data_IF_102588353977
#
_entry.id   IF_102588353977
#
_cell.length_a   1.000
_cell.length_b   1.000
_cell.length_c   1.000
_cell.angle_alpha   90.00
_cell.angle_beta   90.00
_cell.angle_gamma   90.00
#
_symmetry.space_group_name_H-M   'P 1'
#
loop_
_entity.id
_entity.type
_entity.pdbx_description
1 polymer ?
#
# COMPACT_ATOMS: atom_id res chain seq x y z
N UNK A 1 11.21 -25.43 -6.49
CA UNK A 1 10.01 -25.69 -7.32
C UNK A 1 9.11 -27.11 -7.43
N UNK A 2 10.03 -28.46 -6.86
CA UNK A 2 9.59 -29.45 -6.80
C UNK A 2 8.92 -29.85 -5.53
N UNK A 3 9.68 -29.47 -4.75
CA UNK A 3 8.70 -29.28 -2.96
C UNK A 3 7.50 -29.10 -2.96
N UNK A 4 7.56 -27.67 -3.32
CA UNK A 4 6.17 -26.93 -3.02
C UNK A 4 5.05 -27.76 -4.01
N UNK A 5 5.19 -28.22 -5.25
CA UNK A 5 4.50 -29.29 -5.92
C UNK A 5 3.82 -30.36 -5.09
N UNK A 6 4.91 -31.35 -4.46
CA UNK A 6 4.34 -32.04 -3.58
C UNK A 6 3.95 -31.94 -2.58
N UNK A 7 4.17 -30.61 -1.78
CA UNK A 7 3.14 -30.01 -1.08
C UNK A 7 2.27 -29.90 -1.28
N UNK A 8 1.69 -28.99 -2.64
CA UNK A 8 0.47 -28.96 -2.64
C UNK A 8 0.06 -30.09 -3.27
N UNK A 9 0.32 -31.15 -3.33
CA UNK A 9 -0.20 -32.55 -4.47
C UNK A 9 -0.91 -33.18 -2.71
N UNK A 10 0.20 -33.24 -1.95
CA UNK A 10 -0.57 -33.68 0.03
C UNK A 10 -1.08 -33.23 0.29
N UNK A 11 -1.54 -31.97 0.36
CA UNK A 11 -2.64 -30.79 0.78
C UNK A 11 -3.59 -31.04 -0.06
N UNK A 12 -4.08 -31.16 -1.47
CA UNK A 12 -5.23 -31.57 -2.34
C UNK A 12 -5.77 -32.61 -2.10
N UNK A 13 -5.00 -33.92 -1.37
CA UNK A 13 -5.53 -35.36 -1.22
C UNK A 13 -6.13 -35.23 0.14
N UNK A 14 -5.60 -34.58 1.03
CA UNK A 14 -6.41 -34.14 2.95
C UNK A 14 -7.30 -33.55 2.10
N UNK A 15 -7.86 -32.61 1.84
CA UNK A 15 -8.82 -31.39 1.29
C UNK A 15 -9.89 -32.38 0.75
N UNK A 16 -9.71 -33.10 -0.48
CA UNK A 16 -10.83 -33.85 -1.29
C UNK A 16 -10.89 -35.06 -0.51
N UNK A 17 -10.71 -35.81 0.72
CA UNK A 17 -10.86 -36.47 2.21
C UNK A 17 -11.84 -35.74 2.80
N UNK A 18 -12.14 -34.02 2.88
CA UNK A 18 -13.26 -34.19 3.74
C UNK A 18 -13.88 -33.07 3.39
N UNK A 19 -14.41 -33.31 1.90
CA UNK A 19 -15.69 -32.91 1.68
C UNK A 19 -16.51 -33.96 0.79
N UNK A 20 -15.42 -35.36 0.89
CA UNK A 20 -16.50 -36.68 1.03
C UNK A 20 -17.49 -36.92 2.52
N UNK A 21 -17.61 -36.02 3.07
CA UNK A 21 -18.24 -36.07 4.53
C UNK A 21 -19.63 -36.39 4.85
N UNK A 22 -20.32 -36.41 3.38
CA UNK A 22 -21.98 -36.48 3.42
C UNK A 22 -22.47 -38.14 2.32
N UNK A 23 -21.86 -38.99 2.59
CA UNK A 23 -22.51 -39.96 2.44
C UNK A 23 -22.10 -41.62 2.46
N UNK A 24 -22.07 -42.36 3.42
CA UNK A 24 -22.17 -43.89 3.65
C UNK A 24 -20.87 -44.31 4.33
N UNK A 25 -21.16 -44.58 5.41
CA UNK A 25 -20.19 -45.58 6.67
C UNK A 25 -20.11 -46.90 5.80
N UNK A 26 -18.98 -47.41 5.82
CA UNK A 26 -17.79 -48.22 5.16
C UNK A 26 -17.19 -48.54 4.35
N UNK A 27 -16.39 -48.91 5.22
CA UNK A 27 -14.81 -48.93 4.40
C UNK A 27 -13.95 -48.48 3.62
N UNK A 28 -13.43 -47.28 4.21
CA UNK A 28 -12.28 -46.76 3.19
C UNK A 28 -11.24 -45.94 4.23
N UNK A 29 -10.88 -47.12 4.78
CA UNK A 29 -9.01 -46.65 5.48
C UNK A 29 -8.25 -47.26 4.57
N UNK A 30 -8.22 -47.16 3.35
CA UNK A 30 -7.43 -47.04 2.40
C UNK A 30 -6.86 -45.47 2.03
N UNK A 31 -6.00 -45.51 2.57
CA UNK A 31 -5.53 -44.11 1.99
C UNK A 31 -5.07 -43.88 0.54
N UNK A 32 -5.93 -42.66 -0.14
CA UNK A 32 -4.83 -42.17 -1.38
C UNK A 32 -3.45 -41.95 -1.31
N UNK A 33 -2.92 -42.69 -1.37
CA UNK A 33 -1.46 -42.87 -1.23
C UNK A 33 -0.66 -43.52 -2.48
N UNK A 34 -1.82 -42.87 -4.12
CA UNK A 34 -1.20 -43.02 -5.47
C UNK A 34 -1.44 -41.48 -5.85
N UNK A 35 -0.34 -40.41 -5.79
CA UNK A 35 -0.29 -39.16 -6.71
C UNK A 35 -0.75 -39.90 -8.16
N UNK A 36 -1.70 -39.72 -9.05
CA UNK A 36 -2.14 -40.30 -10.24
C UNK A 36 -1.54 -38.91 -11.35
N UNK A 37 -1.59 -38.72 -12.77
CA UNK A 37 -0.84 -38.00 -13.34
C UNK A 37 -2.34 -36.96 -13.99
N UNK A 38 -3.44 -37.16 -13.34
CA UNK A 38 -4.37 -36.96 -13.68
C UNK A 38 -4.26 -35.59 -12.17
N UNK A 39 -4.18 -35.89 -11.30
CA UNK A 39 -3.78 -35.14 -10.03
C UNK A 39 -2.97 -34.25 -10.41
N UNK A 40 -1.79 -34.95 -10.72
CA UNK A 40 -0.32 -33.39 -11.37
C UNK A 40 -0.90 -32.62 -12.57
N UNK A 41 -1.58 -33.39 -12.73
CA UNK A 41 -2.38 -31.97 -14.30
C UNK A 41 -3.17 -31.41 -13.69
N UNK A 42 -3.86 -32.26 -12.92
CA UNK A 42 -4.97 -30.62 -12.52
C UNK A 42 -4.37 -29.55 -11.30
N UNK A 43 -3.33 -30.09 -10.44
CA UNK A 43 -2.59 -29.21 -9.81
C UNK A 43 -1.50 -28.23 -10.87
N UNK A 44 -0.48 -29.03 -12.11
CA UNK A 44 -0.07 -28.35 -12.92
C UNK A 44 -1.09 -26.68 -13.73
N UNK A 45 -2.19 -27.64 -13.92
CA UNK A 45 -3.18 -26.55 -14.89
C UNK A 45 -3.66 -25.33 -14.27
N UNK A 46 -3.42 -25.73 -12.87
CA UNK A 46 -4.30 -24.79 -11.67
C UNK A 46 -2.93 -23.76 -11.30
N UNK A 47 -1.60 -24.74 -11.29
CA UNK A 47 -0.24 -23.60 -11.11
C UNK A 47 0.06 -22.75 -12.62
N UNK A 48 -0.58 -23.29 -13.90
CA UNK A 48 -0.66 -22.32 -14.95
C UNK A 48 -1.16 -20.84 -15.19
N UNK A 49 -1.57 -20.62 -14.00
CA UNK A 49 -2.30 -19.28 -13.34
C UNK A 49 -0.75 -18.93 -12.82
N UNK A 50 -0.22 -18.59 -14.13
CA UNK A 50 1.76 -18.08 -13.61
C UNK A 50 1.39 -16.35 -13.41
N UNK A 51 1.23 -16.79 -11.58
CA UNK A 51 1.92 -15.48 -11.39
C UNK A 51 3.14 -15.17 -11.38
N UNK A 52 4.09 -14.86 -12.64
CA UNK A 52 5.48 -14.36 -12.49
C UNK A 52 5.48 -13.44 -11.68
N UNK A 53 6.23 -13.61 -10.72
CA UNK A 53 6.43 -12.61 -9.84
C UNK A 53 7.58 -11.82 -10.50
N UNK A 54 8.13 -12.54 -11.80
CA UNK A 54 9.62 -11.65 -11.95
C UNK A 54 9.07 -11.20 -13.08
N UNK A 55 7.98 -11.22 -13.54
CA UNK A 55 7.55 -11.15 -15.37
C UNK A 55 6.48 -9.94 -15.30
N UNK A 56 6.28 -9.25 -16.36
CA UNK A 56 5.42 -8.68 -16.28
C UNK A 56 3.33 -8.82 -15.92
N UNK A 57 3.22 -10.32 -15.72
CA UNK A 57 1.84 -10.26 -15.31
C UNK A 57 1.78 -9.90 -13.50
N UNK A 58 2.65 -9.70 -12.97
CA UNK A 58 2.81 -9.06 -11.42
C UNK A 58 2.75 -7.72 -11.53
N UNK A 59 3.35 -6.84 -12.51
CA UNK A 59 3.17 -5.24 -12.71
C UNK A 59 1.94 -5.42 -12.93
N UNK A 60 1.34 -6.02 -14.08
CA UNK A 60 -0.02 -5.85 -15.06
C UNK A 60 -1.23 -6.17 -13.54
N UNK A 61 -1.22 -6.90 -12.78
CA UNK A 61 -2.00 -7.00 -12.05
C UNK A 61 -2.29 -5.99 -10.91
N UNK A 62 -1.02 -6.15 -10.09
CA UNK A 62 -0.84 -4.69 -9.49
C UNK A 62 -1.22 -3.53 -9.70
N UNK A 63 -0.47 -3.58 -10.74
CA UNK A 63 -1.58 -2.03 -11.82
C UNK A 63 -2.88 -1.37 -11.86
N UNK A 64 -3.39 -2.95 -12.40
CA UNK A 64 -4.94 -3.05 -12.14
C UNK A 64 -5.55 -2.64 -10.54
N UNK A 65 -5.02 -3.54 -9.42
CA UNK A 65 -5.85 -3.23 -8.29
C UNK A 65 -5.55 -1.98 -7.98
N UNK A 66 -4.18 -1.66 -8.26
CA UNK A 66 -4.39 0.16 -7.47
C UNK A 66 -5.29 1.09 -8.54
N UNK A 67 -5.41 0.95 -9.84
CA UNK A 67 -6.10 1.43 -10.81
C UNK A 67 -7.92 1.67 -10.25
N UNK A 68 -7.85 0.11 -9.90
CA UNK A 68 -9.38 -0.41 -9.51
C UNK A 68 -10.12 0.21 -8.19
N UNK A 69 -8.88 0.27 -6.99
CA UNK A 69 -9.00 1.38 -6.32
C UNK A 69 -9.15 2.89 -5.96
N UNK A 70 -8.07 3.43 -6.88
CA UNK A 70 -8.34 4.84 -7.35
C UNK A 70 -9.36 5.16 -8.00
N UNK A 71 -10.21 4.47 -9.02
CA UNK A 71 -11.56 4.17 -9.63
C UNK A 71 -12.80 4.36 -8.62
N UNK A 72 -12.34 3.88 -7.38
CA UNK A 72 -13.36 2.83 -6.69
C UNK A 72 -13.72 2.21 -6.66
N UNK A 73 -13.77 1.08 -7.68
CA UNK A 73 -14.45 0.09 -7.98
C UNK A 73 -14.03 -0.79 -7.15
N UNK A 74 -15.05 -1.40 -6.03
CA UNK A 74 -14.54 -2.25 -4.87
C UNK A 74 -14.80 -3.97 -5.58
N UNK A 75 -15.14 -3.99 -6.64
CA UNK A 75 -15.44 -5.40 -7.40
C UNK A 75 -14.19 -5.82 -8.19
N UNK A 76 -13.73 -4.58 -8.97
CA UNK A 76 -12.51 -5.06 -9.56
C UNK A 76 -11.46 -4.93 -8.82
N UNK A 77 -11.45 -4.39 -7.47
CA UNK A 77 -10.27 -3.86 -6.55
C UNK A 77 -10.35 -5.38 -5.55
N UNK A 78 -11.33 -6.19 -5.13
CA UNK A 78 -11.53 -7.42 -4.29
C UNK A 78 -11.03 -8.75 -5.54
N UNK A 79 -11.21 -8.30 -7.08
CA UNK A 79 -11.00 -9.64 -7.91
C UNK A 79 -9.28 -9.69 -8.09
N UNK A 80 -8.62 -8.10 -8.03
CA UNK A 80 -7.31 -8.14 -8.40
C UNK A 80 -6.27 -8.35 -7.30
N UNK A 81 -7.27 -8.71 -6.00
CA UNK A 81 -6.76 -8.66 -4.38
C UNK A 81 -6.30 -10.67 -4.52
N UNK A 82 -7.97 -11.36 -5.11
CA UNK A 82 -7.89 -12.38 -5.64
C UNK A 82 -6.89 -12.94 -6.30
N UNK A 83 -6.69 -12.45 -7.24
CA UNK A 83 -5.57 -12.65 -8.62
C UNK A 83 -4.29 -12.74 -7.49
N UNK A 84 -4.32 -12.00 -6.91
CA UNK A 84 -2.66 -11.84 -6.39
C UNK A 84 -2.54 -12.87 -5.31
N UNK A 85 -3.35 -12.89 -4.49
CA UNK A 85 -3.83 -14.19 -3.45
C UNK A 85 -2.82 -15.58 -4.12
N UNK A 86 -3.62 -16.20 -4.77
CA UNK A 86 -3.40 -17.03 -5.76
C UNK A 86 -2.12 -17.16 -6.86
N UNK A 87 -2.18 -15.90 -6.97
CA UNK A 87 -0.81 -16.08 -7.42
C UNK A 87 0.35 -16.18 -6.64
N UNK A 88 0.09 -15.89 -5.44
CA UNK A 88 1.10 -16.32 -4.12
C UNK A 88 2.01 -14.91 -3.57
N UNK A 89 0.91 -13.99 -4.32
CA UNK A 89 2.11 -12.33 -4.04
C UNK A 89 2.49 -12.91 -2.26
N UNK A 90 3.21 -11.85 -2.41
CA UNK A 90 3.62 -11.21 -0.93
C UNK A 90 2.92 -10.66 -0.42
N UNK A 91 2.34 -10.90 0.81
CA UNK A 91 1.54 -10.36 1.74
C UNK A 91 1.72 -8.67 2.28
N UNK A 92 2.92 -8.86 2.61
CA UNK A 92 3.91 -7.59 2.84
C UNK A 92 3.51 -6.40 1.78
N UNK A 93 3.99 -7.25 0.86
CA UNK A 93 3.78 -6.39 -0.63
C UNK A 93 2.77 -5.42 -0.84
N UNK A 94 1.40 -6.52 -1.02
CA UNK A 94 0.24 -5.89 -0.96
C UNK A 94 -0.11 -4.69 -0.04
N UNK A 95 -0.14 -4.91 1.30
CA UNK A 95 0.15 -3.95 2.17
C UNK A 95 0.50 -2.94 2.29
N UNK A 96 2.30 -2.86 1.73
CA UNK A 96 2.80 -1.73 1.08
C UNK A 96 2.17 -0.59 0.12
N UNK A 97 1.63 -1.52 -1.02
CA UNK A 97 1.10 -1.25 -2.12
C UNK A 97 -0.38 -0.25 -1.54
N UNK A 98 -1.37 -0.96 -0.53
CA UNK A 98 -2.40 -0.24 -0.20
C UNK A 98 -2.32 0.87 0.94
N UNK A 99 -0.94 0.70 2.12
CA UNK A 99 -0.42 1.53 3.02
C UNK A 99 -0.09 3.43 1.84
N UNK A 100 0.73 3.09 0.69
CA UNK A 100 1.19 4.24 -0.10
C UNK A 100 -0.23 5.06 -0.65
N UNK A 101 -1.07 4.18 -0.79
CA UNK A 101 -2.41 4.33 -1.54
C UNK A 101 -3.25 5.09 -0.82
N UNK A 102 -3.38 4.74 0.55
CA UNK A 102 -3.37 5.56 1.54
C UNK A 102 -3.20 7.41 1.70
N UNK A 103 -1.78 7.71 0.97
CA UNK A 103 -1.20 8.74 0.84
C UNK A 103 -1.61 9.59 -0.31
N UNK A 104 -1.17 8.78 -1.29
CA UNK A 104 -1.52 8.82 -2.97
C UNK A 104 -2.50 9.44 -3.25
N UNK A 105 -3.55 8.70 -2.74
CA UNK A 105 -5.04 8.76 -3.67
C UNK A 105 -6.13 8.94 -2.83
N UNK A 106 -6.01 8.95 -1.54
CA UNK A 106 -6.57 9.14 -0.29
C UNK A 106 -6.16 10.69 0.22
N UNK A 107 -5.12 10.64 1.05
CA UNK A 107 -4.44 11.87 1.35
C UNK A 107 -5.56 12.45 2.66
N UNK A 108 -5.60 13.81 2.32
CA UNK A 108 -6.03 14.38 3.69
C UNK A 108 -7.37 14.57 3.39
N UNK A 109 -8.02 14.22 2.19
CA UNK A 109 -9.85 13.43 2.14
C UNK A 109 -9.96 12.77 3.40
N UNK A 110 -9.32 11.92 3.95
CA UNK A 110 -9.99 10.76 4.70
C UNK A 110 -7.97 10.47 5.51
N UNK A 111 -7.83 11.41 6.76
CA UNK A 111 -6.54 11.17 7.00
C UNK A 111 -6.52 9.96 7.86
N UNK A 112 -7.86 9.38 8.65
CA UNK A 112 -7.35 8.15 8.71
C UNK A 112 -7.59 7.07 8.34
N UNK A 113 -7.23 6.99 6.83
CA UNK A 113 -6.79 5.75 5.42
C UNK A 113 -5.22 5.66 6.06
N UNK A 114 -4.94 6.30 6.36
CA UNK A 114 -3.19 5.75 6.31
C UNK A 114 -2.90 5.27 7.66
N UNK A 115 -3.81 5.70 8.77
CA UNK A 115 -4.17 4.73 9.75
C UNK A 115 -4.48 3.38 9.99
N UNK A 116 -5.53 3.00 9.29
CA UNK A 116 -6.34 1.84 8.82
C UNK A 116 -5.20 1.13 7.97
N UNK A 117 -4.54 1.24 7.15
CA UNK A 117 -3.36 0.77 6.27
C UNK A 117 -2.11 0.20 6.90
N UNK A 118 -1.77 1.17 7.75
CA UNK A 118 -0.52 1.12 8.56
C UNK A 118 -1.12 -0.07 9.55
N UNK A 119 -1.97 0.23 10.07
CA UNK A 119 -2.84 -1.26 11.68
C UNK A 119 -2.98 -2.51 10.38
N UNK A 120 -3.00 -2.46 9.21
CA UNK A 120 -3.11 -3.45 7.95
C UNK A 120 -1.54 -4.49 7.98
N UNK A 121 -1.07 -2.93 7.52
CA UNK A 121 0.32 -4.21 7.19
C UNK A 121 0.98 -4.60 8.23
N UNK A 122 0.92 -3.51 9.38
CA UNK A 122 1.42 -4.64 10.91
C UNK A 122 0.58 -5.98 11.46
N UNK A 123 -0.73 -5.55 10.84
CA UNK A 123 -1.64 -6.82 11.52
C UNK A 123 -1.34 -8.23 10.07
N UNK A 124 -0.94 -8.04 9.53
CA UNK A 124 -0.64 -8.92 8.08
C UNK A 124 0.97 -9.78 8.79
N UNK A 125 1.55 -9.27 8.95
CA UNK A 125 3.22 -9.30 9.53
C UNK A 125 2.67 -10.46 10.46
N UNK A 126 1.90 -9.75 11.86
CA UNK A 126 1.64 -10.49 12.72
C UNK A 126 0.69 -11.48 12.56
N UNK A 127 0.45 -11.95 11.87
CA UNK A 127 -1.06 -13.01 11.94
C UNK A 127 -0.41 -13.58 10.83
N UNK A 128 -0.10 -13.74 9.58
CA UNK A 128 0.51 -14.44 8.36
C UNK A 128 -0.64 -15.13 7.94
N UNK A 129 0.30 -16.31 7.14
CA UNK A 129 -1.17 -16.91 5.98
C UNK A 129 -1.39 -17.79 6.54
N UNK A 130 -3.21 -18.31 6.60
CA UNK A 130 -4.26 -17.76 5.26
C UNK A 130 -4.78 -16.90 6.20
N UNK A 131 -4.99 -16.13 7.35
CA UNK A 131 -5.94 -15.40 8.03
C UNK A 131 -5.21 -14.11 7.40
N UNK A 132 -4.45 -13.37 7.20
CA UNK A 132 -4.59 -12.08 6.21
C UNK A 132 -5.02 -11.74 5.09
N UNK A 133 -5.64 -12.64 4.55
CA UNK A 133 -6.41 -12.29 3.11
C UNK A 133 -7.59 -11.26 3.61
N UNK A 134 -8.50 -11.77 5.04
CA UNK A 134 -9.26 -10.66 5.67
C UNK A 134 -9.16 -9.45 6.28
N UNK A 135 -7.69 -9.12 6.55
CA UNK A 135 -7.06 -8.37 6.73
C UNK A 135 -6.85 -7.07 5.27
N UNK A 136 -6.52 -8.13 4.65
CA UNK A 136 -6.03 -7.14 3.34
C UNK A 136 -7.33 -6.81 2.51
N UNK A 137 -8.69 -7.71 2.55
CA UNK A 137 -9.60 -7.56 2.08
C UNK A 137 -10.86 -6.32 2.31
N UNK A 138 -10.60 -6.51 3.94
CA UNK A 138 -10.87 -5.39 4.81
C UNK A 138 -10.18 -3.99 4.26
N UNK A 139 -9.54 -3.93 4.41
CA UNK A 139 -8.69 -2.82 4.11
C UNK A 139 -9.23 -2.14 2.72
N UNK A 140 -8.67 -2.90 2.02
CA UNK A 140 -8.76 -2.69 0.01
C UNK A 140 -10.71 -2.05 -0.04
N UNK A 141 -11.44 -2.96 0.41
CA UNK A 141 -13.19 -2.30 0.27
C UNK A 141 -13.35 -1.28 1.45
N UNK A 142 -12.60 -0.64 2.43
CA UNK A 142 -12.31 0.74 2.80
C UNK A 142 -11.55 1.51 2.18
N UNK A 143 -10.36 1.70 1.64
CA UNK A 143 -9.84 2.50 0.73
C UNK A 143 -10.13 2.87 -0.88
N UNK A 144 -10.90 1.64 -1.34
CA UNK A 144 -11.80 1.34 -2.76
C UNK A 144 -12.69 2.54 -2.40
N UNK A 145 -13.74 2.77 -1.08
CA UNK A 145 -14.98 3.13 -0.56
C UNK A 145 -14.29 4.93 -0.47
N UNK A 146 -12.97 5.02 -0.22
CA UNK A 146 -12.92 5.84 0.52
C UNK A 146 -12.76 7.41 -0.03
N UNK A 147 -13.07 8.68 0.14
CA UNK A 147 -12.79 9.58 -0.54
C UNK A 147 -11.47 9.93 -1.11
N UNK A 148 -11.48 10.30 -2.72
CA UNK A 148 -10.14 10.38 -3.26
C UNK A 148 -9.96 12.15 -2.99
N UNK A 149 -8.46 11.59 -2.68
CA UNK A 149 -7.33 13.19 -3.31
C UNK A 149 -5.55 12.59 -3.86
N UNK A 150 -5.45 13.75 -4.35
CA UNK A 150 -4.05 13.60 -5.03
C UNK A 150 -3.50 14.77 -4.57
N UNK A 151 -3.64 15.62 -3.26
CA UNK A 151 -3.33 16.48 -3.14
C UNK A 151 -1.83 16.91 -2.87
N UNK A 152 -1.52 15.45 -1.79
CA UNK A 152 0.06 15.52 -1.26
C UNK A 152 0.72 15.58 -2.42
N UNK A 153 0.25 14.45 -3.29
CA UNK A 153 1.29 14.04 -4.60
C UNK A 153 1.35 15.73 -5.56
N UNK A 154 0.28 15.96 -5.64
CA UNK A 154 0.01 17.52 -6.92
C UNK A 154 1.02 18.20 -5.75
N UNK A 155 1.19 18.71 -4.78
CA UNK A 155 1.53 19.88 -4.02
C UNK A 155 3.16 19.35 -3.73
N UNK A 156 3.80 18.11 -3.28
CA UNK A 156 5.14 17.81 -3.27
C UNK A 156 5.58 18.05 -4.42
N UNK A 157 4.70 17.53 -5.67
CA UNK A 157 5.55 17.57 -7.36
C UNK A 157 5.79 18.70 -7.57
N UNK A 158 4.62 19.78 -7.77
CA UNK A 158 4.74 21.29 -7.83
C UNK A 158 6.15 22.07 -6.96
N UNK A 159 6.21 21.37 -5.83
CA UNK A 159 7.38 22.48 -4.90
C UNK A 159 8.48 21.66 -5.35
N UNK A 160 8.66 20.05 -5.92
CA UNK A 160 9.92 19.30 -6.26
C UNK A 160 10.26 20.47 -7.24
N UNK A 161 9.54 20.59 -8.19
CA UNK A 161 9.68 21.47 -9.70
C UNK A 161 10.14 23.08 -9.10
N UNK A 162 9.36 23.25 -8.36
CA UNK A 162 10.29 24.77 -7.94
C UNK A 162 11.62 24.55 -7.41
N UNK A 163 11.88 23.96 -6.82
CA UNK A 163 13.15 23.99 -6.58
C UNK A 163 14.84 23.43 -7.45
N UNK A 164 14.09 22.66 -8.36
CA UNK A 164 14.46 22.64 -9.63
C UNK A 164 14.79 23.67 -10.22
N UNK A 165 13.63 24.39 -10.45
CA UNK A 165 13.85 25.65 -11.41
C UNK A 165 14.47 27.14 -10.68
N UNK A 166 14.06 27.24 -9.33
CA UNK A 166 14.77 28.37 -8.55
C UNK A 166 16.27 28.11 -7.73
N UNK A 167 16.59 26.61 -7.59
CA UNK A 167 17.65 25.98 -7.15
C UNK A 167 17.24 26.64 -5.16
N UNK A 168 18.88 26.24 -4.80
CA UNK A 168 18.51 26.61 -3.31
C UNK A 168 18.35 28.04 -2.87
N UNK A 169 17.53 28.57 -2.90
CA UNK A 169 16.76 30.12 -2.43
C UNK A 169 17.59 30.14 -0.76
N UNK A 170 17.96 31.01 -0.27
CA UNK A 170 18.31 31.29 0.66
C UNK A 170 16.98 31.95 2.03
N UNK A 171 17.08 30.92 2.76
CA UNK A 171 15.65 30.84 3.79
C UNK A 171 15.87 32.84 4.44
N UNK A 172 14.60 32.91 4.27
CA UNK A 172 14.68 34.26 5.25
C UNK A 172 15.02 34.62 6.51
N UNK A 173 15.93 35.67 6.55
CA UNK A 173 16.60 35.49 7.89
C UNK A 173 15.84 35.69 9.58
N UNK A 174 14.36 35.97 9.34
CA UNK A 174 13.48 36.06 10.47
C UNK A 174 13.42 34.22 10.66
N UNK A 175 13.71 33.51 9.89
CA UNK A 175 12.91 31.98 10.13
C UNK A 175 14.69 31.07 10.06
N UNK A 176 15.88 31.57 10.05
CA UNK A 176 16.87 30.62 10.16
C UNK A 176 17.36 31.16 11.82
N UNK A 177 17.52 29.70 12.49
CA UNK A 177 17.79 29.44 13.68
C UNK A 177 19.02 30.34 13.98
N UNK A 178 19.17 30.95 15.53
CA UNK A 178 20.57 31.67 16.05
C UNK A 178 20.55 31.27 17.15
N UNK A 179 21.02 30.36 17.31
CA UNK A 179 21.79 29.51 18.82
C UNK A 179 22.75 30.42 19.35
N UNK A 180 23.61 31.09 18.63
CA UNK A 180 24.76 31.70 19.10
C UNK A 180 24.69 33.36 19.07
N UNK A 181 25.53 34.50 19.72
CA UNK A 181 25.56 35.64 20.24
C UNK A 181 25.88 35.79 18.97
N UNK A 182 27.03 35.76 18.11
CA UNK A 182 26.95 36.17 16.73
C UNK A 182 25.97 36.12 15.98
N UNK A 183 25.20 34.91 15.54
CA UNK A 183 24.19 34.84 14.70
C UNK A 183 22.78 35.88 15.05
N UNK A 184 22.84 36.32 16.06
CA UNK A 184 21.82 37.51 16.51
C UNK A 184 22.06 38.64 16.20
N UNK A 185 23.61 39.41 16.12
CA UNK A 185 24.26 39.85 15.76
C UNK A 185 24.11 40.40 14.15
N UNK A 186 23.70 38.71 13.65
CA UNK A 186 23.84 39.11 12.43
C UNK A 186 22.10 38.85 11.85
N UNK A 187 21.83 39.26 12.65
CA UNK A 187 19.84 39.48 12.32
C UNK A 187 19.31 38.34 12.07
N UNK A 188 20.21 37.27 12.57
CA UNK A 188 19.08 35.76 12.44
C UNK A 188 17.74 35.54 13.53
N UNK A 189 16.86 35.34 13.00
CA UNK A 189 15.49 35.13 14.06
C UNK A 189 14.96 36.58 14.71
N UNK A 190 15.28 37.54 13.72
CA UNK A 190 15.05 39.01 14.29
C UNK A 190 13.39 39.62 13.46
N UNK A 191 12.92 39.56 13.97
CA UNK A 191 11.31 40.06 13.65
C UNK A 191 10.83 38.80 13.51
N UNK A 192 11.22 37.55 13.91
CA UNK A 192 10.13 36.46 13.39
C UNK A 192 9.19 36.65 15.33
N UNK A 193 8.08 35.99 14.21
CA UNK A 193 6.76 36.45 14.92
C UNK A 193 5.91 34.82 15.42
N UNK A 194 6.15 34.54 16.82
CA UNK A 194 5.65 33.18 17.46
C UNK A 194 4.47 33.18 17.49
N UNK A 195 3.86 32.48 16.32
CA UNK A 195 2.01 32.76 16.39
C UNK A 195 1.12 32.61 17.18
N UNK A 196 1.87 32.02 18.12
CA UNK A 196 0.96 31.33 19.53
C UNK A 196 0.54 32.14 20.27
N UNK A 197 2.15 33.57 20.13
CA UNK A 197 1.97 35.06 21.12
C UNK A 197 0.90 35.94 20.48
N UNK A 198 1.09 35.61 18.74
CA UNK A 198 0.03 36.69 18.18
C UNK A 198 -0.06 36.11 16.91
N UNK A 199 -1.45 35.19 17.76
CA UNK A 199 -2.26 34.40 16.24
C UNK A 199 -2.38 35.04 15.14
N UNK A 200 -3.07 36.90 15.33
CA UNK A 200 -2.93 37.57 14.28
C UNK A 200 -2.17 38.17 13.17
N UNK A 201 -0.81 38.49 13.80
CA UNK A 201 0.11 38.68 12.90
C UNK A 201 0.45 37.96 11.44
N UNK A 202 0.81 38.35 10.48
CA UNK A 202 0.60 37.84 9.43
C UNK A 202 2.49 38.11 8.87
N UNK A 203 2.94 37.09 8.75
CA UNK A 203 4.31 36.53 8.40
C UNK A 203 5.00 36.20 7.02
N UNK A 204 5.81 36.46 6.12
CA UNK A 204 5.87 35.52 5.16
C UNK A 204 6.72 34.45 5.50
N UNK A 205 6.87 33.34 4.83
CA UNK A 205 7.62 32.39 5.16
C UNK A 205 8.24 31.99 3.92
N UNK A 206 8.37 31.77 2.89
CA UNK A 206 8.59 31.35 1.75
C UNK A 206 9.88 32.43 1.11
N UNK A 207 10.45 32.81 0.69
CA UNK A 207 11.40 33.53 0.24
C UNK A 207 10.90 34.29 -0.68
N UNK A 208 11.62 35.28 -1.06
CA UNK A 208 10.87 36.70 -1.11
C UNK A 208 11.01 36.49 -2.77
N UNK A 209 11.57 35.70 -3.67
CA UNK A 209 11.68 35.21 -4.82
C UNK A 209 10.36 35.04 -4.89
N UNK A 210 10.10 33.49 -4.49
CA UNK A 210 8.73 32.93 -4.37
C UNK A 210 7.60 33.11 -3.68
N UNK A 211 7.31 33.95 -3.03
CA UNK A 211 6.24 34.40 -1.90
C UNK A 211 5.13 34.11 -2.33
N UNK A 212 4.69 34.23 -3.49
CA UNK A 212 3.16 34.54 -4.02
C UNK A 212 3.33 32.92 -4.54
N UNK A 213 3.95 31.79 -4.24
CA UNK A 213 3.85 30.64 -5.24
C UNK A 213 2.64 29.83 -3.95
N UNK A 214 1.94 28.52 -4.87
CA UNK A 214 0.68 28.15 -3.74
C UNK A 214 1.30 26.89 -4.84
N UNK A 215 1.49 25.26 -3.50
CA UNK A 215 1.68 24.35 -4.07
C UNK A 215 1.18 23.69 -3.38
N UNK A 216 -0.42 23.74 -2.56
CA UNK A 216 -1.26 23.55 -2.16
C UNK A 216 -2.46 23.77 -3.12
N UNK A 217 -3.34 23.17 -3.97
CA UNK A 217 -4.24 23.61 -4.95
C UNK A 217 -5.44 22.73 -5.23
#
# INVERSE_FOLDING_TARGET
VALNALELCVNASSRLGSNARTSAAGDQAKACSQVTPDIIKQVFDRTNLLYDKAGEEHYNIISAFIKSLRGSDVDAAVYYLARMIEGGEDAEFIARRLLIFSSEDIGNALPTALVVANACFDAVRKIGWPESQLILTQTTIYLAKAPKSNLSVRAISSARAEVQESGNLPIPLHLRNAPTKFMKDLGYSQGYIYTHSDPTAQQEFLPKEIKNKKFVK
#
